data_IF_375053629632
#
_entry.id   IF_375053629632
#
_cell.length_a   1.000
_cell.length_b   1.000
_cell.length_c   1.000
_cell.angle_alpha   90.00
_cell.angle_beta   90.00
_cell.angle_gamma   90.00
#
_symmetry.space_group_name_H-M   'P 1'
#
loop_
_entity.id
_entity.type
_entity.pdbx_description
1 polymer ?
#
# COMPACT_ATOMS: atom_id res chain seq x y z
N UNK A 1 -7.68 -14.83 12.69
CA UNK A 1 -7.02 -13.91 12.87
C UNK A 1 -5.95 -12.86 12.07
N UNK A 2 -5.51 -11.55 11.66
CA UNK A 2 -4.29 -11.00 10.54
C UNK A 2 -2.44 -11.84 11.61
N UNK A 3 -2.10 -12.55 11.34
CA UNK A 3 -0.99 -13.09 11.82
C UNK A 3 0.12 -12.15 11.54
N UNK A 4 0.56 -11.32 10.31
CA UNK A 4 1.52 -10.49 10.84
C UNK A 4 1.11 -9.03 9.38
N UNK A 5 2.31 -8.46 8.59
CA UNK A 5 2.02 -7.99 7.78
C UNK A 5 3.09 -7.65 6.35
N UNK A 6 2.85 -7.40 5.17
CA UNK A 6 3.51 -7.20 3.96
C UNK A 6 5.17 -6.32 4.54
N UNK A 7 4.85 -4.82 5.22
CA UNK A 7 6.16 -4.75 5.82
C UNK A 7 7.09 -5.82 6.52
N UNK A 8 6.50 -6.27 7.36
CA UNK A 8 7.51 -7.51 8.02
C UNK A 8 8.40 -8.54 7.24
N UNK A 9 7.47 -8.87 6.43
CA UNK A 9 7.30 -10.20 5.38
C UNK A 9 8.64 -9.19 4.31
N UNK A 10 8.21 -8.16 3.71
CA UNK A 10 9.09 -7.65 2.49
C UNK A 10 10.60 -6.45 3.10
N UNK A 11 10.52 -6.00 4.54
CA UNK A 11 11.73 -5.45 5.03
C UNK A 11 12.54 -5.66 6.22
N UNK A 12 11.68 -6.59 6.88
CA UNK A 12 12.41 -7.38 8.37
C UNK A 12 12.73 -8.85 8.77
N UNK A 13 12.65 -9.30 7.20
CA UNK A 13 12.80 -10.76 7.34
C UNK A 13 14.05 -11.02 6.97
N UNK A 14 14.79 -11.45 8.20
CA UNK A 14 16.68 -11.62 8.28
C UNK A 14 16.87 -12.54 7.65
N UNK A 15 15.94 -13.64 7.05
CA UNK A 15 16.71 -15.20 6.46
C UNK A 15 16.36 -15.76 5.42
N UNK A 16 14.82 -15.18 4.58
CA UNK A 16 14.29 -15.55 3.53
C UNK A 16 13.48 -14.17 3.15
N UNK A 17 13.62 -13.72 1.65
CA UNK A 17 12.99 -12.83 0.86
C UNK A 17 11.32 -13.27 0.42
N UNK A 18 10.46 -12.73 0.25
CA UNK A 18 8.90 -13.49 -0.12
C UNK A 18 9.30 -13.65 -1.77
N UNK A 19 9.10 -14.92 -1.78
CA UNK A 19 9.48 -15.32 -2.99
C UNK A 19 8.67 -14.43 -4.65
N UNK A 20 9.26 -14.45 -5.72
CA UNK A 20 8.88 -13.31 -6.48
C UNK A 20 6.90 -13.88 -6.88
N UNK A 21 6.47 -15.59 -7.13
CA UNK A 21 5.12 -15.71 -7.30
C UNK A 21 4.30 -14.72 -6.18
N UNK A 22 5.02 -14.84 -4.86
CA UNK A 22 3.84 -14.26 -4.09
C UNK A 22 3.84 -12.78 -3.98
N UNK A 23 5.09 -11.95 -4.30
CA UNK A 23 4.54 -10.51 -5.09
C UNK A 23 3.75 -10.16 -6.04
N UNK A 24 3.81 -11.02 -7.11
CA UNK A 24 3.26 -11.18 -7.66
C UNK A 24 1.28 -11.10 -7.30
N UNK A 25 1.18 -12.27 -6.81
CA UNK A 25 0.12 -12.52 -6.07
C UNK A 25 -0.51 -11.48 -5.21
N UNK A 26 -0.18 -10.90 -4.20
CA UNK A 26 0.37 -9.57 -3.60
C UNK A 26 -0.28 -8.34 -4.56
N UNK A 27 0.42 -8.36 -5.67
CA UNK A 27 -0.02 -6.89 -6.36
C UNK A 27 -1.44 -7.46 -7.13
N UNK A 28 -1.62 -8.77 -7.55
CA UNK A 28 -2.73 -8.26 -8.13
C UNK A 28 -3.91 -8.41 -7.07
N UNK A 29 -3.90 -9.56 -5.89
CA UNK A 29 -4.72 -9.62 -4.91
C UNK A 29 -5.22 -8.19 -4.57
N UNK A 30 -4.15 -6.87 -4.76
CA UNK A 30 -4.47 -5.89 -3.91
C UNK A 30 -5.16 -4.95 -4.92
N UNK A 31 -4.63 -5.14 -6.39
CA UNK A 31 -5.53 -4.16 -7.64
C UNK A 31 -6.75 -4.45 -7.54
N UNK A 32 -7.46 -5.84 -7.23
CA UNK A 32 -8.74 -6.62 -7.25
C UNK A 32 -9.88 -6.20 -5.90
N UNK A 33 -9.11 -6.17 -4.58
CA UNK A 33 -9.76 -5.67 -3.85
C UNK A 33 -9.78 -3.82 -3.80
N UNK A 34 -9.22 -3.56 -4.36
CA UNK A 34 -9.30 -1.84 -4.96
C UNK A 34 -10.42 -1.39 -5.48
N UNK A 35 -10.25 -2.74 -6.83
CA UNK A 35 -11.13 -2.40 -8.19
C UNK A 35 -12.73 -2.70 -7.58
N UNK A 36 -12.91 -3.76 -6.54
CA UNK A 36 -13.72 -3.95 -5.60
C UNK A 36 -13.90 -2.86 -4.78
N UNK A 37 -13.26 -2.03 -3.94
CA UNK A 37 -13.57 -1.45 -3.07
C UNK A 37 -14.51 -0.35 -3.94
N UNK A 38 -13.86 -0.09 -5.49
CA UNK A 38 -14.58 1.44 -6.09
C UNK A 38 -15.96 0.92 -7.11
N UNK A 39 -15.74 0.01 -7.41
CA UNK A 39 -17.10 -0.73 -7.86
C UNK A 39 -18.27 -0.95 -6.95
N UNK A 40 -17.74 -1.20 -5.13
CA UNK A 40 -18.69 -0.46 -4.42
C UNK A 40 -18.86 0.43 -3.63
N UNK A 41 -18.40 1.62 -4.40
CA UNK A 41 -18.85 3.06 -4.19
C UNK A 41 -17.99 3.89 -2.67
N UNK A 42 -16.67 2.51 -2.90
CA UNK A 42 -15.46 2.98 -2.42
C UNK A 42 -14.43 3.35 -2.89
N UNK A 43 -14.17 3.91 -3.46
CA UNK A 43 -13.14 3.96 -4.75
C UNK A 43 -11.94 5.38 -4.08
N UNK A 44 -11.98 5.68 -2.70
CA UNK A 44 -10.95 5.99 -1.53
C UNK A 44 -10.13 5.23 -0.75
N UNK A 45 -9.22 4.86 -0.77
CA UNK A 45 -8.21 4.28 0.39
C UNK A 45 -7.27 4.71 0.69
N UNK A 46 -7.08 4.87 2.30
CA UNK A 46 -6.45 6.10 2.64
C UNK A 46 -5.32 5.63 3.43
N UNK A 47 -3.68 6.19 2.92
CA UNK A 47 -2.50 5.63 3.94
C UNK A 47 -2.23 3.94 3.25
N UNK A 48 -2.21 3.97 1.72
CA UNK A 48 -2.35 2.22 1.45
C UNK A 48 -0.86 2.49 1.28
N UNK A 49 -0.09 1.35 2.32
CA UNK A 49 1.35 1.08 2.18
C UNK A 49 1.40 -0.59 2.71
N UNK A 50 3.02 -0.93 2.54
CA UNK A 50 2.96 -2.14 2.78
C UNK A 50 2.39 -2.60 4.26
N UNK A 51 2.29 -2.12 4.86
CA UNK A 51 1.89 -2.01 6.61
C UNK A 51 0.04 -2.57 6.51
N UNK A 52 -0.74 -1.59 5.28
CA UNK A 52 -1.62 -1.95 5.29
C UNK A 52 -1.56 -3.19 4.70
N UNK A 53 -1.44 -4.42 4.21
CA UNK A 53 -1.16 -5.48 3.43
C UNK A 53 -1.11 -6.27 4.74
N UNK A 54 -2.18 -7.27 4.95
CA UNK A 54 -2.04 -8.36 6.08
C UNK A 54 -2.07 -9.43 5.27
N UNK A 55 -1.67 -10.85 6.34
CA UNK A 55 -1.67 -12.17 5.92
C UNK A 55 -2.64 -12.53 6.94
N UNK A 56 -3.62 -13.34 6.52
CA UNK A 56 -4.53 -14.58 7.76
C UNK A 56 -3.58 -16.08 7.99
N UNK A 57 -4.60 -16.50 8.47
CA UNK A 57 -4.03 -17.94 9.16
C UNK A 57 -2.90 -18.60 8.12
N UNK A 58 -3.83 -18.87 7.06
CA UNK A 58 -3.67 -19.68 5.65
C UNK A 58 -2.75 -19.07 5.21
N UNK A 59 -1.54 -17.93 5.23
CA UNK A 59 -1.10 -17.12 4.68
C UNK A 59 -1.16 -16.29 3.41
N UNK A 60 -2.50 -16.16 3.34
CA UNK A 60 -3.71 -15.31 2.18
C UNK A 60 -3.55 -13.91 2.36
N UNK A 61 -3.27 -13.05 1.53
CA UNK A 61 -3.72 -11.92 1.52
C UNK A 61 -4.51 -10.88 1.68
N UNK A 62 -4.77 -10.48 2.39
CA UNK A 62 -5.51 -9.26 2.88
C UNK A 62 -5.48 -7.86 3.08
N UNK A 63 -5.85 -7.05 2.51
CA UNK A 63 -6.58 -5.69 2.56
C UNK A 63 -6.85 -5.17 3.57
N UNK A 64 -6.18 -4.14 4.27
CA UNK A 64 -7.12 -3.48 6.19
C UNK A 64 -8.04 -2.71 5.44
N UNK A 65 -9.07 -2.84 6.02
CA UNK A 65 -10.72 -1.98 5.77
C UNK A 65 -10.26 -0.63 6.53
N UNK A 66 -9.15 -0.37 7.21
CA UNK A 66 -8.67 1.28 7.76
C UNK A 66 -8.85 1.87 6.90
N UNK A 67 -7.98 1.25 6.01
CA UNK A 67 -7.76 2.50 5.04
C UNK A 67 -9.04 3.36 4.04
N UNK A 68 -10.31 2.62 4.30
CA UNK A 68 -11.25 2.90 3.81
C UNK A 68 -12.52 3.68 4.67
N UNK A 69 -11.97 3.82 5.81
CA UNK A 69 -12.08 4.94 6.95
C UNK A 69 -11.05 6.34 6.54
N UNK A 70 -11.32 7.48 6.86
CA UNK A 70 -10.98 9.03 7.30
C UNK A 70 -10.13 8.82 8.36
N UNK A 71 -9.01 9.00 8.64
CA UNK A 71 -8.48 8.75 9.82
C UNK A 71 -8.67 10.13 10.60
N UNK A 72 -8.83 10.84 10.41
CA UNK A 72 -9.71 12.48 10.95
C UNK A 72 -10.32 13.01 10.94
N UNK A 73 -11.02 13.57 11.51
CA UNK A 73 -12.51 15.22 10.98
C UNK A 73 -11.44 16.19 10.88
N UNK A 74 -9.90 16.42 10.58
CA UNK A 74 -9.29 17.30 10.03
C UNK A 74 -9.10 16.93 8.53
N UNK A 75 -9.25 15.86 8.23
CA UNK A 75 -8.67 15.34 6.51
C UNK A 75 -7.65 15.43 5.91
N UNK A 76 -6.61 15.03 7.24
CA UNK A 76 -5.24 14.58 7.44
C UNK A 76 -5.42 12.98 7.12
N UNK A 77 -5.16 12.55 5.94
CA UNK A 77 -5.34 10.79 5.43
C UNK A 77 -3.99 10.04 5.62
N UNK A 78 -2.91 10.74 5.50
CA UNK A 78 -1.39 10.01 5.34
C UNK A 78 -1.13 10.34 6.61
N UNK A 79 -0.10 9.08 7.44
CA UNK A 79 0.44 9.20 8.32
C UNK A 79 1.77 8.73 7.90
N UNK A 80 1.85 8.69 6.91
CA UNK A 80 3.10 8.17 5.97
C UNK A 80 3.69 9.74 5.94
N UNK A 81 5.49 9.36 5.72
CA UNK A 81 6.44 10.13 5.35
C UNK A 81 5.65 10.90 4.05
N UNK A 82 6.00 12.72 3.78
CA UNK A 82 5.53 13.20 2.63
C UNK A 82 6.12 12.69 1.63
N UNK A 83 7.47 12.03 1.95
CA UNK A 83 8.40 11.01 0.73
C UNK A 83 7.25 10.22 0.37
N UNK A 84 6.68 9.57 0.42
CA UNK A 84 5.79 9.03 0.16
C UNK A 84 4.30 8.89 -0.67
N UNK A 85 3.78 10.34 -0.39
CA UNK A 85 2.44 10.78 -0.40
C UNK A 85 2.37 11.23 -1.68
N UNK A 86 1.01 10.86 -2.66
CA UNK A 86 0.86 12.02 -3.77
C UNK A 86 0.80 13.28 -3.76
N UNK A 87 1.70 13.92 -5.31
CA UNK A 87 2.17 15.23 -5.38
C UNK A 87 0.75 15.68 -5.18
N UNK A 88 -0.70 15.51 -5.76
CA UNK A 88 -1.63 16.48 -5.96
C UNK A 88 -2.41 16.57 -4.45
N UNK A 89 -1.85 15.45 -3.63
CA UNK A 89 -2.35 15.47 -2.35
C UNK A 89 -1.46 16.39 -1.35
N UNK A 90 0.03 16.63 -1.48
CA UNK A 90 0.26 17.48 -0.98
C UNK A 90 -0.17 18.85 -0.75
N UNK A 91 -0.76 19.15 -2.49
CA UNK A 91 -1.39 20.41 -2.50
C UNK A 91 -2.73 21.09 -2.01
N UNK A 92 -3.33 19.80 -2.62
CA UNK A 92 -4.90 20.22 -1.54
C UNK A 92 -5.44 19.58 -0.58
N UNK A 93 -4.43 18.68 0.36
CA UNK A 93 -5.14 17.72 1.39
C UNK A 93 -6.57 17.12 1.10
N UNK A 94 -6.05 16.63 -0.27
CA UNK A 94 -7.33 15.60 -0.40
C UNK A 94 -6.99 14.15 -1.18
N UNK A 95 -7.64 13.25 -0.91
CA UNK A 95 -7.67 11.96 -1.26
C UNK A 95 -8.66 11.80 -2.54
N UNK A 96 -7.65 11.04 -3.46
CA UNK A 96 -8.84 11.22 -4.92
C UNK A 96 -8.70 10.23 -5.00
N UNK A 97 -9.35 8.77 -6.65
CA UNK A 97 -9.33 7.89 -6.91
C UNK A 97 -7.67 7.91 -7.28
N UNK A 98 -6.85 8.86 -8.05
CA UNK A 98 -5.62 8.81 -8.71
C UNK A 98 -4.81 8.82 -7.42
N UNK A 99 -4.99 9.38 -6.61
CA UNK A 99 -3.88 9.32 -5.36
C UNK A 99 -3.83 7.65 -4.80
N UNK A 100 -5.03 6.91 -4.70
CA UNK A 100 -4.70 5.48 -4.38
C UNK A 100 -4.23 4.93 -5.20
N UNK A 101 -4.28 5.02 -6.87
CA UNK A 101 -3.21 4.35 -8.17
C UNK A 101 -2.04 4.91 -7.79
N UNK A 102 -1.68 5.85 -7.21
CA UNK A 102 -0.06 6.43 -7.04
C UNK A 102 0.05 5.32 -5.87
N UNK A 103 -0.14 5.36 -4.63
CA UNK A 103 0.04 4.61 -3.57
C UNK A 103 0.21 3.03 -3.82
N UNK A 104 -0.92 2.82 -4.31
CA UNK A 104 -0.64 1.07 -5.30
C UNK A 104 1.05 1.77 -5.95
N UNK A 105 1.25 2.26 -6.60
CA UNK A 105 2.20 1.85 -7.41
C UNK A 105 3.34 2.32 -6.43
N UNK A 106 3.76 2.81 -5.11
CA UNK A 106 4.56 2.66 -4.38
C UNK A 106 4.67 1.72 -3.73
N UNK A 107 3.62 1.01 -3.50
CA UNK A 107 3.43 -0.53 -3.02
C UNK A 107 3.87 -2.24 -4.17
N UNK A 108 3.76 -1.31 -5.15
CA UNK A 108 4.59 -2.15 -6.65
C UNK A 108 6.17 -2.00 -6.00
N UNK A 109 6.57 -0.72 -6.17
CA UNK A 109 8.19 -0.62 -6.07
C UNK A 109 8.46 -0.76 -4.38
N UNK A 110 7.82 -1.15 -3.57
CA UNK A 110 8.32 -2.00 -2.44
C UNK A 110 8.31 -3.03 -2.84
N UNK A 111 7.38 -4.23 -3.77
CA UNK A 111 7.11 -5.30 -4.17
C UNK A 111 8.27 -5.73 -5.03
N UNK A 112 8.89 -4.54 -5.44
CA UNK A 112 10.27 -5.08 -6.91
C UNK A 112 11.81 -4.97 -6.04
N UNK A 113 11.82 -3.49 -5.31
CA UNK A 113 12.49 -3.86 -4.40
C UNK A 113 13.09 -4.66 -3.21
N UNK A 114 12.09 -5.23 -2.59
CA UNK A 114 12.12 -5.22 -1.13
C UNK A 114 12.40 -4.20 -0.74
N UNK A 115 12.43 -2.96 -0.16
CA UNK A 115 12.94 -1.77 0.19
C UNK A 115 11.67 -0.82 0.09
N UNK A 116 11.59 -0.14 1.10
CA UNK A 116 10.74 0.77 0.98
C UNK A 116 11.39 2.30 1.00
N UNK A 117 11.13 2.66 -0.48
CA UNK A 117 12.07 3.45 -1.36
C UNK A 117 11.03 4.80 -1.52
N UNK A 118 11.82 6.11 -1.64
CA UNK A 118 10.55 7.09 -2.03
C UNK A 118 10.86 7.10 -3.37
N UNK A 119 9.63 7.57 -4.16
CA UNK A 119 9.68 8.02 -5.38
C UNK A 119 10.32 8.37 -6.07
N UNK A 120 10.85 9.30 -5.35
CA UNK A 120 11.85 10.75 -5.90
C UNK A 120 13.19 9.90 -5.95
N UNK A 121 13.75 8.53 -5.72
CA UNK A 121 14.74 8.23 -5.59
C UNK A 121 15.03 7.07 -6.67
N UNK A 122 13.66 6.63 -7.09
CA UNK A 122 13.33 5.87 -8.23
C UNK A 122 14.70 5.59 -9.60
N UNK A 123 14.58 7.18 -9.33
CA UNK A 123 15.66 7.48 -11.24
C UNK A 123 17.37 7.02 -10.80
N UNK A 124 17.52 6.31 -9.21
CA UNK A 124 19.01 6.00 -9.72
C UNK A 124 19.10 4.27 -9.25
N UNK A 125 18.13 3.86 -9.76
CA UNK A 125 17.85 2.27 -9.73
C UNK A 125 17.27 1.53 -10.51
N UNK A 126 17.30 2.23 -11.94
CA UNK A 126 16.85 1.74 -13.11
C UNK A 126 18.26 2.22 -13.97
#
# INVERSE_FOLDING_TARGET
MATDTLAKHLFHWENQTIEWAMRLRLALYIAEALDYCSTEGRPLYHNLNAYRVLFDEDGDPRLSCFGLMRNSRDGKSYSTNLAYMPPKYLRNGRVTPESVVYSFGTVLLDLLSGKHIPPSHVSGLL
#
